data_IF_563625072971
#
_entry.id   IF_563625072971
#
_cell.length_a   1.000
_cell.length_b   1.000
_cell.length_c   1.000
_cell.angle_alpha   90.00
_cell.angle_beta   90.00
_cell.angle_gamma   90.00
#
_symmetry.space_group_name_H-M   'P 1'
#
loop_
_entity.id
_entity.type
_entity.pdbx_description
1 polymer ?
#
# COMPACT_ATOMS: atom_id res chain seq x y z
N UNK A 1 3.20 20.57 -3.47
CA UNK A 1 2.11 21.10 -3.33
C UNK A 1 1.30 20.04 -3.65
N UNK A 2 0.49 18.89 -3.21
CA UNK A 2 -0.56 17.93 -3.69
C UNK A 2 -1.74 19.23 -4.46
N UNK A 3 -1.93 18.81 -6.05
CA UNK A 3 -3.38 19.31 -6.26
C UNK A 3 -4.35 18.47 -6.03
N UNK A 4 -5.75 18.57 -4.99
CA UNK A 4 -6.70 17.63 -5.44
C UNK A 4 -7.61 17.67 -6.75
N UNK A 5 -7.76 16.93 -7.23
CA UNK A 5 -9.19 16.58 -8.21
C UNK A 5 -10.62 17.13 -7.83
N UNK A 6 -11.13 17.19 -8.48
CA UNK A 6 -12.62 17.23 -8.00
C UNK A 6 -13.09 15.95 -7.91
N UNK A 7 -12.71 14.91 -7.94
CA UNK A 7 -12.90 13.27 -7.59
C UNK A 7 -12.39 13.29 -6.24
N UNK A 8 -11.15 13.52 -6.00
CA UNK A 8 -10.56 13.69 -4.85
C UNK A 8 -11.59 14.12 -3.86
N UNK A 9 -12.03 15.26 -3.84
CA UNK A 9 -13.07 15.57 -3.22
C UNK A 9 -14.67 15.50 -2.63
N UNK A 10 -14.73 14.39 -3.53
CA UNK A 10 -15.93 13.37 -3.50
C UNK A 10 -15.77 12.45 -2.79
N UNK A 11 -13.98 11.86 -2.82
CA UNK A 11 -13.97 10.66 -2.17
C UNK A 11 -14.06 11.28 -0.56
N UNK A 12 -12.85 12.20 -0.47
CA UNK A 12 -12.96 12.31 0.74
C UNK A 12 -13.95 12.97 1.48
N UNK A 13 -15.20 13.54 0.74
CA UNK A 13 -16.22 13.69 1.57
C UNK A 13 -17.08 12.31 1.75
N UNK A 14 -16.56 11.39 1.00
CA UNK A 14 -17.53 10.14 1.51
C UNK A 14 -17.06 9.43 2.75
N UNK A 15 -15.24 9.56 3.05
CA UNK A 15 -14.71 9.03 4.28
C UNK A 15 -14.56 10.20 5.38
N UNK A 16 -15.13 10.80 6.09
CA UNK A 16 -14.86 11.92 7.20
C UNK A 16 -14.43 11.30 7.86
N UNK A 17 -13.70 12.08 8.52
CA UNK A 17 -12.79 11.34 9.85
C UNK A 17 -13.55 11.15 11.34
N UNK A 18 -14.45 12.05 11.31
CA UNK A 18 -14.99 12.44 12.24
C UNK A 18 -14.41 12.23 13.90
N UNK A 19 -14.84 11.62 14.36
CA UNK A 19 -14.02 11.83 15.89
C UNK A 19 -12.36 10.64 16.01
N UNK A 20 -12.33 9.62 15.65
CA UNK A 20 -11.50 8.79 14.88
C UNK A 20 -10.28 9.61 15.07
N UNK A 21 -9.72 10.63 14.71
CA UNK A 21 -8.53 11.34 14.91
C UNK A 21 -8.41 12.22 16.54
N UNK A 22 -9.64 12.18 16.92
CA UNK A 22 -9.68 12.42 18.48
C UNK A 22 -8.42 11.83 19.15
N UNK A 23 -8.69 10.52 19.08
CA UNK A 23 -7.91 9.67 19.73
C UNK A 23 -6.16 9.14 19.09
N UNK A 24 -5.73 10.33 18.43
CA UNK A 24 -4.34 10.59 18.03
C UNK A 24 -4.03 12.21 18.75
N UNK A 25 -5.04 12.93 18.66
CA UNK A 25 -4.66 14.18 18.85
C UNK A 25 -4.00 14.58 20.45
N UNK A 26 -3.72 13.70 21.41
CA UNK A 26 -3.34 13.82 22.65
C UNK A 26 -2.04 13.17 22.53
N UNK A 27 -1.70 12.18 21.71
CA UNK A 27 -0.63 11.60 21.66
C UNK A 27 0.20 12.77 20.95
N UNK A 28 -0.26 13.34 19.86
CA UNK A 28 0.59 14.24 19.01
C UNK A 28 0.66 15.57 19.51
N UNK A 29 -0.11 15.62 20.55
CA UNK A 29 0.21 17.62 21.17
C UNK A 29 1.01 17.29 22.25
N UNK A 30 1.46 16.28 23.08
CA UNK A 30 2.80 14.95 23.88
C UNK A 30 3.67 15.14 22.93
N UNK A 31 3.89 15.06 21.52
CA UNK A 31 5.24 15.38 20.58
C UNK A 31 5.67 16.31 20.18
N UNK A 32 4.35 17.26 20.11
CA UNK A 32 5.06 18.55 19.77
C UNK A 32 5.58 19.38 20.74
N UNK A 33 5.24 19.00 21.74
CA UNK A 33 5.67 19.57 23.44
C UNK A 33 6.91 19.16 23.54
N UNK A 34 6.81 18.29 23.41
CA UNK A 34 8.17 17.16 23.59
C UNK A 34 9.33 17.71 22.60
N UNK A 35 8.83 17.65 21.14
CA UNK A 35 9.94 18.10 20.55
C UNK A 35 10.66 19.41 20.40
N UNK A 36 9.50 20.59 20.69
CA UNK A 36 9.49 22.14 21.31
C UNK A 36 10.55 22.35 22.39
N UNK A 37 10.75 21.56 23.29
CA UNK A 37 11.69 21.43 24.62
C UNK A 37 12.82 21.27 24.33
N UNK A 38 13.62 20.38 23.50
CA UNK A 38 14.48 19.74 22.96
C UNK A 38 14.76 19.14 21.59
N UNK A 39 15.60 20.13 20.83
CA UNK A 39 16.56 18.93 19.93
C UNK A 39 16.77 18.11 19.38
N UNK A 40 17.04 17.01 20.04
CA UNK A 40 17.15 15.88 20.51
C UNK A 40 16.75 14.96 21.23
N UNK A 41 15.63 15.07 22.43
CA UNK A 41 15.42 13.93 23.35
C UNK A 41 13.66 13.51 22.71
N UNK A 42 13.83 12.09 22.71
CA UNK A 42 12.59 11.44 22.62
C UNK A 42 11.93 11.02 21.57
N UNK A 43 13.10 10.91 20.32
CA UNK A 43 13.00 10.11 19.23
C UNK A 43 12.17 9.32 19.59
N UNK A 44 11.46 8.30 20.78
CA UNK A 44 10.67 7.51 20.54
C UNK A 44 8.97 8.00 21.10
N UNK A 45 9.18 9.08 21.41
CA UNK A 45 7.69 9.42 21.82
C UNK A 45 7.03 10.28 20.51
N UNK A 46 8.25 10.94 19.51
CA UNK A 46 8.00 11.43 17.76
C UNK A 46 7.59 10.40 17.29
N UNK A 47 8.68 9.25 17.20
CA UNK A 47 8.66 8.34 16.68
C UNK A 47 7.31 7.01 16.78
N UNK A 48 6.72 6.93 18.01
CA UNK A 48 5.58 6.27 18.53
C UNK A 48 4.58 7.44 18.08
N UNK A 49 4.33 8.38 17.89
CA UNK A 49 3.27 8.87 17.73
C UNK A 49 3.37 9.23 16.30
N UNK A 50 4.27 9.67 15.34
CA UNK A 50 4.11 9.59 14.11
C UNK A 50 3.44 7.89 13.32
N UNK A 51 4.27 7.21 14.25
CA UNK A 51 3.80 5.72 13.61
C UNK A 51 2.74 5.32 13.62
N UNK A 52 1.83 5.58 14.88
CA UNK A 52 0.67 5.70 15.07
C UNK A 52 -0.30 6.37 14.53
N UNK A 53 -0.05 7.29 13.91
CA UNK A 53 -0.28 8.50 12.91
C UNK A 53 -0.27 7.71 11.38
N UNK A 54 0.58 7.29 11.00
CA UNK A 54 0.55 6.74 9.33
C UNK A 54 0.39 5.59 9.74
N UNK A 55 -0.43 4.17 10.72
CA UNK A 55 -0.77 3.56 10.77
C UNK A 55 -2.04 3.80 10.92
N UNK A 56 -2.83 4.57 11.37
CA UNK A 56 -3.74 5.37 11.13
C UNK A 56 -4.58 5.69 9.86
N UNK A 57 -3.87 6.36 9.23
CA UNK A 57 -4.21 6.76 7.51
C UNK A 57 -3.89 5.74 6.98
N UNK A 58 -2.91 4.62 7.20
CA UNK A 58 -3.31 3.45 6.01
C UNK A 58 -4.63 2.37 6.31
N UNK A 59 -4.99 2.83 8.06
CA UNK A 59 -5.88 1.66 8.05
C UNK A 59 -7.38 2.08 7.60
N UNK A 60 -7.43 3.21 6.73
CA UNK A 60 -8.43 4.07 5.93
C UNK A 60 -8.60 3.69 4.65
N UNK A 61 -9.92 3.45 4.50
CA UNK A 61 -10.11 2.55 3.11
C UNK A 61 -9.94 3.45 1.76
N UNK A 62 -9.85 4.84 2.16
CA UNK A 62 -9.26 5.93 1.25
C UNK A 62 -8.44 6.02 0.77
N UNK A 63 -7.30 5.60 1.41
CA UNK A 63 -5.99 5.33 0.78
C UNK A 63 -5.55 4.18 -0.45
N UNK A 64 -7.03 3.10 -0.39
CA UNK A 64 -6.45 2.48 -1.54
C UNK A 64 -7.26 3.49 -2.62
N UNK A 65 -7.87 4.55 -2.38
CA UNK A 65 -9.10 5.18 -3.82
C UNK A 65 -8.29 6.13 -4.43
N UNK A 66 -7.39 6.93 -3.06
CA UNK A 66 -6.45 8.16 -3.50
C UNK A 66 -5.18 7.90 -4.61
N UNK A 67 -5.37 8.19 -5.76
CA UNK A 67 -4.09 8.75 -6.13
C UNK A 67 -3.49 9.67 -5.97
N UNK A 68 -1.97 9.46 -5.84
CA UNK A 68 -0.45 10.64 -5.76
C UNK A 68 -0.83 11.02 -7.43
N UNK A 69 -0.29 12.20 -7.37
CA UNK A 69 0.57 13.40 -8.47
C UNK A 69 0.55 12.49 -9.26
N UNK A 70 1.54 11.78 -9.17
CA UNK A 70 2.30 10.43 -9.85
C UNK A 70 1.56 9.02 -10.42
N UNK A 71 0.37 8.80 -10.29
CA UNK A 71 0.06 7.61 -10.03
C UNK A 71 0.26 6.58 -9.59
N UNK A 72 1.44 6.23 -8.09
CA UNK A 72 1.38 6.15 -6.96
C UNK A 72 0.64 5.77 -5.69
N UNK A 73 0.34 4.37 -5.76
CA UNK A 73 -0.61 3.91 -4.60
C UNK A 73 0.02 4.34 -3.04
N UNK A 74 -0.70 5.56 -2.70
CA UNK A 74 -0.61 6.21 -1.55
C UNK A 74 -0.40 5.11 -0.12
N UNK A 75 -1.07 4.26 -0.14
CA UNK A 75 -0.67 3.26 0.50
C UNK A 75 0.57 2.58 1.10
N UNK A 76 1.06 2.16 -0.34
CA UNK A 76 2.82 1.62 -0.52
C UNK A 76 3.91 2.59 -0.43
N UNK A 77 3.08 3.63 -0.25
CA UNK A 77 4.36 5.31 0.12
C UNK A 77 4.25 4.95 1.57
N UNK A 78 2.84 5.03 2.26
CA UNK A 78 2.92 5.46 3.44
C UNK A 78 2.94 4.58 4.19
N UNK A 79 3.20 3.44 3.81
CA UNK A 79 3.84 1.75 4.14
C UNK A 79 5.14 1.98 4.46
N UNK A 80 6.06 2.38 3.23
CA UNK A 80 7.32 2.67 3.37
C UNK A 80 7.70 3.98 3.79
N UNK A 81 6.94 4.63 4.35
CA UNK A 81 7.12 6.30 4.95
C UNK A 81 7.24 5.55 6.49
N UNK A 82 6.35 4.61 6.72
CA UNK A 82 6.03 3.97 8.50
C UNK A 82 7.23 3.15 8.63
N UNK A 83 8.03 2.29 7.81
CA UNK A 83 9.43 1.14 7.69
C UNK A 83 10.28 1.97 8.03
N UNK A 84 10.54 3.37 7.51
CA UNK A 84 11.60 4.38 7.80
C UNK A 84 11.40 4.93 9.09
N UNK A 85 9.99 5.53 9.48
CA UNK A 85 9.79 5.89 10.82
C UNK A 85 10.00 5.10 11.90
N UNK A 86 10.16 3.75 11.65
CA UNK A 86 10.16 2.76 12.61
C UNK A 86 11.64 2.17 13.28
N UNK A 87 12.05 2.56 11.88
CA UNK A 87 14.15 2.37 12.02
C UNK A 87 14.55 3.46 12.72
N UNK A 88 14.26 4.51 13.07
CA UNK A 88 14.52 5.60 13.66
C UNK A 88 14.92 6.62 12.33
N UNK A 89 14.61 6.68 11.29
CA UNK A 89 15.39 7.44 10.12
C UNK A 89 14.36 8.47 9.58
N UNK A 90 14.25 8.99 10.18
CA UNK A 90 13.02 10.22 10.15
C UNK A 90 13.34 11.31 11.09
N UNK A 91 12.75 12.37 9.77
CA UNK A 91 13.19 14.10 10.66
C UNK A 91 11.38 14.63 10.83
N UNK A 92 11.28 14.72 12.55
CA UNK A 92 10.05 15.45 12.78
C UNK A 92 9.35 16.62 12.09
N UNK A 93 10.42 17.67 11.57
CA UNK A 93 9.91 18.50 10.97
C UNK A 93 9.32 18.37 9.84
N UNK A 94 9.34 17.34 8.95
CA UNK A 94 8.23 16.27 7.97
C UNK A 94 7.07 16.49 8.10
N UNK A 95 6.66 15.81 9.66
CA UNK A 95 5.48 15.96 9.69
C UNK A 95 4.71 16.58 10.31
N UNK A 96 5.42 17.61 10.74
CA UNK A 96 4.75 18.69 11.80
C UNK A 96 4.01 19.69 11.01
N UNK A 97 3.94 19.73 9.71
CA UNK A 97 2.63 20.76 9.39
C UNK A 97 1.40 19.72 9.37
N UNK A 98 1.83 18.50 9.23
CA UNK A 98 0.83 17.54 9.09
C UNK A 98 0.05 17.67 10.48
N UNK A 99 0.54 17.22 11.91
CA UNK A 99 0.44 17.14 12.98
C UNK A 99 -0.05 18.55 13.50
N UNK A 100 0.17 19.74 13.49
CA UNK A 100 -0.19 20.86 13.58
C UNK A 100 -1.85 21.26 13.16
N UNK A 101 -2.19 20.56 11.70
CA UNK A 101 -3.27 20.49 11.19
C UNK A 101 -4.02 19.81 12.04
N UNK A 102 -3.75 18.29 12.57
CA UNK A 102 -4.80 17.29 13.04
C UNK A 102 -4.95 17.82 14.47
N UNK A 103 -3.77 18.80 15.08
CA UNK A 103 -4.11 19.28 16.45
C UNK A 103 -4.68 20.43 16.62
N UNK A 104 -5.00 21.60 15.11
CA UNK A 104 -5.85 22.70 15.60
C UNK A 104 -7.27 21.94 14.81
N UNK A 105 -7.50 20.95 14.41
CA UNK A 105 -8.85 20.29 13.86
C UNK A 105 -9.30 20.63 12.52
N UNK A 106 -8.28 20.89 12.10
CA UNK A 106 -8.38 21.26 10.53
C UNK A 106 -9.44 20.53 9.61
N UNK A 107 -10.14 21.19 8.59
CA UNK A 107 -11.10 20.16 7.59
C UNK A 107 -10.46 18.98 6.82
N UNK A 108 -11.03 17.88 6.65
CA UNK A 108 -10.34 16.56 6.27
C UNK A 108 -9.66 16.76 4.97
N UNK A 109 -10.24 17.49 4.37
CA UNK A 109 -9.28 17.96 2.70
C UNK A 109 -8.37 18.82 3.27
N UNK A 110 -7.49 19.45 4.16
CA UNK A 110 -6.38 19.95 4.10
C UNK A 110 -5.54 18.58 4.97
N UNK A 111 -5.64 18.47 5.69
CA UNK A 111 -5.36 17.21 6.41
C UNK A 111 -4.79 16.14 5.32
N UNK A 112 -5.92 15.47 4.35
CA UNK A 112 -5.27 14.29 3.32
C UNK A 112 -4.50 14.88 1.91
N UNK A 113 -4.88 16.37 1.95
CA UNK A 113 -3.49 17.79 0.82
C UNK A 113 -2.33 17.13 1.28
N UNK A 114 -2.28 17.54 2.91
CA UNK A 114 -0.65 17.47 3.78
C UNK A 114 -0.50 15.90 3.63
N UNK A 115 -1.09 14.73 4.11
CA UNK A 115 -0.93 13.61 3.76
C UNK A 115 -0.40 12.96 2.07
N UNK A 116 -0.85 13.64 1.15
CA UNK A 116 -0.05 13.95 -0.76
C UNK A 116 0.84 14.18 -0.72
N UNK A 117 0.68 15.11 0.41
CA UNK A 117 2.11 16.32 0.28
C UNK A 117 3.56 15.68 0.55
N UNK A 118 3.25 14.79 1.85
CA UNK A 118 3.89 14.08 2.82
C UNK A 118 4.50 12.91 1.57
N UNK A 119 3.93 12.23 1.00
CA UNK A 119 4.01 10.95 -0.16
C UNK A 119 4.90 11.54 -0.80
N UNK A 120 4.62 12.32 -1.66
CA UNK A 120 5.38 13.06 -2.68
C UNK A 120 6.90 13.80 -1.86
N UNK A 121 6.68 14.23 -1.15
CA UNK A 121 8.12 14.58 -0.34
C UNK A 121 9.12 14.27 -0.02
N UNK A 122 8.90 12.99 1.21
CA UNK A 122 9.68 12.40 1.87
C UNK A 122 10.45 11.13 1.21
N UNK A 123 9.71 10.70 -0.22
CA UNK A 123 10.66 9.55 -0.62
C UNK A 123 11.47 10.53 -2.13
N UNK A 124 11.47 11.79 -1.80
CA UNK A 124 12.72 12.88 -2.86
C UNK A 124 13.50 13.03 -1.27
N UNK A 125 13.38 13.14 -0.50
CA UNK A 125 13.87 13.45 0.97
C UNK A 125 15.55 12.52 1.69
N UNK A 126 14.71 11.11 1.34
CA UNK A 126 14.95 9.81 1.46
C UNK A 126 16.23 9.68 0.38
N UNK A 127 17.71 9.46 0.16
CA UNK A 127 18.44 9.15 -1.08
C UNK A 127 17.59 7.99 -1.69
N UNK A 128 18.00 7.40 -3.14
CA UNK A 128 17.38 6.23 -3.59
C UNK A 128 17.35 4.90 -2.87
N UNK A 129 15.72 4.44 -2.71
CA UNK A 129 16.35 2.86 -1.84
C UNK A 129 17.40 2.34 -2.03
N UNK A 130 18.25 2.55 -2.92
CA UNK A 130 19.53 1.80 -3.01
C UNK A 130 20.62 2.29 -1.83
N UNK A 131 20.50 1.60 -0.79
CA UNK A 131 21.36 1.54 -0.12
C UNK A 131 22.18 -0.06 -0.56
N UNK A 132 22.51 -0.42 -1.63
CA UNK A 132 23.20 -1.12 -1.91
C UNK A 132 25.03 -1.07 -1.56
N UNK A 133 25.20 -2.16 -0.99
CA UNK A 133 26.41 -1.55 -0.36
C UNK A 133 27.58 -1.37 -1.92
N UNK A 134 28.39 -0.56 -1.55
CA UNK A 134 29.34 -0.55 -3.32
C UNK A 134 30.14 -1.64 -3.69
N UNK A 135 29.73 -2.82 -2.96
CA UNK A 135 29.82 -4.34 -3.60
C UNK A 135 28.77 -4.68 -4.40
N UNK A 136 28.19 -4.14 -5.39
CA UNK A 136 28.30 -5.06 -6.30
C UNK A 136 27.74 -4.56 -7.98
N UNK A 137 29.03 -4.17 -8.68
CA UNK A 137 28.98 -4.23 -10.21
C UNK A 137 28.71 -5.62 -11.12
N UNK A 138 27.69 -5.87 -9.90
CA UNK A 138 26.67 -7.19 -10.64
C UNK A 138 25.51 -6.69 -10.90
N UNK A 139 24.49 -7.44 -12.53
CA UNK A 139 23.07 -7.25 -12.04
C UNK A 139 22.47 -6.66 -11.37
N UNK A 140 21.73 -6.11 -11.13
CA UNK A 140 20.45 -6.13 -9.73
C UNK A 140 19.83 -7.01 -9.48
N UNK A 141 20.37 -7.55 -8.37
CA UNK A 141 19.08 -8.77 -7.82
C UNK A 141 18.09 -8.25 -7.57
N UNK A 142 17.30 -7.99 -8.15
CA UNK A 142 15.84 -8.03 -7.85
C UNK A 142 14.97 -9.21 -7.19
N UNK A 143 14.88 -9.18 -5.73
CA UNK A 143 13.93 -9.94 -5.11
C UNK A 143 12.88 -10.54 -5.56
N UNK A 144 12.89 -11.60 -6.54
CA UNK A 144 11.24 -11.85 -7.56
C UNK A 144 10.51 -12.44 -6.31
N UNK A 145 9.38 -12.55 -6.95
CA UNK A 145 8.39 -13.55 -6.17
C UNK A 145 8.85 -14.87 -6.17
N UNK A 146 9.87 -15.59 -7.09
CA UNK A 146 10.47 -16.47 -7.42
C UNK A 146 11.65 -16.92 -5.73
N UNK A 147 12.08 -15.90 -4.89
CA UNK A 147 12.75 -15.89 -4.14
C UNK A 147 11.81 -16.03 -2.87
N UNK A 148 11.17 -15.73 -2.87
CA UNK A 148 10.28 -16.88 -1.34
C UNK A 148 10.15 -17.77 -1.48
N UNK A 149 10.71 -18.23 0.34
CA UNK A 149 10.65 -19.57 0.52
C UNK A 149 9.96 -19.70 1.96
N UNK A 150 9.21 -21.15 2.37
CA UNK A 150 8.26 -21.39 3.32
C UNK A 150 7.36 -20.56 3.51
N UNK A 151 7.35 -19.89 4.98
CA UNK A 151 6.07 -19.42 5.37
C UNK A 151 5.62 -17.80 4.91
N UNK A 152 6.77 -17.58 3.80
CA UNK A 152 6.29 -15.99 2.78
C UNK A 152 5.75 -17.02 1.94
N UNK A 153 5.50 -17.58 1.38
CA UNK A 153 4.30 -18.39 0.52
C UNK A 153 2.99 -18.45 0.77
N UNK A 154 2.69 -17.19 1.60
CA UNK A 154 1.04 -17.01 1.61
C UNK A 154 0.75 -16.62 0.74
N UNK A 155 -0.37 -16.38 0.12
CA UNK A 155 -1.09 -15.60 -0.96
C UNK A 155 -1.17 -14.38 -1.30
N UNK A 156 -1.39 -13.96 -0.11
CA UNK A 156 -1.35 -11.89 0.37
C UNK A 156 -0.15 -11.63 -0.11
N UNK A 157 1.10 -12.20 0.82
CA UNK A 157 2.20 -12.10 0.23
C UNK A 157 3.07 -12.23 -0.79
N UNK A 158 2.73 -13.22 -1.55
CA UNK A 158 3.06 -13.67 -3.01
C UNK A 158 2.22 -12.50 -3.74
N UNK A 159 1.40 -12.50 -3.36
CA UNK A 159 0.13 -11.06 -4.68
C UNK A 159 1.13 -10.38 -4.60
N UNK A 160 1.23 -9.59 -2.99
CA UNK A 160 1.82 -8.41 -2.78
C UNK A 160 3.34 -8.11 -3.74
N UNK A 161 3.85 -8.97 -3.66
CA UNK A 161 5.16 -9.07 -4.00
C UNK A 161 5.16 -9.33 -5.87
N UNK A 162 4.54 -10.70 -6.35
CA UNK A 162 4.26 -10.33 -7.76
C UNK A 162 3.89 -8.67 -7.92
N UNK A 163 2.62 -8.45 -7.61
CA UNK A 163 2.39 -6.91 -7.91
C UNK A 163 3.20 -6.03 -7.86
N UNK A 164 4.40 -5.52 -7.28
CA UNK A 164 5.02 -4.88 -7.35
C UNK A 164 6.02 -5.24 -8.36
N UNK A 165 6.43 -6.14 -8.90
CA UNK A 165 6.95 -6.70 -9.96
C UNK A 165 6.66 -5.88 -11.22
N UNK A 166 5.11 -5.95 -11.26
CA UNK A 166 4.58 -5.74 -12.57
C UNK A 166 3.32 -4.37 -12.79
N UNK A 167 3.49 -3.89 -11.07
CA UNK A 167 2.81 -2.28 -11.33
C UNK A 167 2.90 -1.22 -12.26
N UNK A 168 4.36 -1.22 -12.51
CA UNK A 168 4.38 0.11 -13.70
C UNK A 168 4.15 -0.50 -15.14
N UNK A 169 3.58 -1.55 -14.84
CA UNK A 169 2.96 -1.96 -16.78
C UNK A 169 1.63 -2.95 -16.36
N UNK A 170 1.24 -3.25 -15.59
CA UNK A 170 -0.40 -3.60 -15.06
C UNK A 170 -1.34 -3.19 -14.09
N UNK A 171 -2.07 -3.29 -14.77
CA UNK A 171 -3.68 -2.44 -13.96
C UNK A 171 -4.09 -3.76 -13.02
N UNK A 172 -4.51 -3.26 -11.97
CA UNK A 172 -5.16 -4.75 -10.82
C UNK A 172 -7.07 -3.91 -11.13
N UNK A 173 -7.23 -5.62 -10.42
CA UNK A 173 -9.24 -5.11 -10.58
C UNK A 173 -9.67 -4.38 -11.70
N UNK A 174 -8.99 -4.70 -13.23
CA UNK A 174 -9.67 -3.61 -14.10
C UNK A 174 -10.93 -3.92 -14.07
N UNK A 175 -11.96 -2.73 -13.70
CA UNK A 175 -13.51 -3.31 -13.88
C UNK A 175 -14.39 -3.73 -15.33
N UNK A 176 -15.33 -4.67 -15.01
CA UNK A 176 -15.68 -5.25 -15.76
C UNK A 176 -14.85 -6.20 -17.51
N UNK A 177 -13.36 -6.28 -16.57
CA UNK A 177 -12.60 -6.98 -17.75
C UNK A 177 -13.22 -8.70 -17.66
N UNK A 178 -13.68 -9.44 -16.35
CA UNK A 178 -14.18 -10.90 -16.16
C UNK A 178 -15.46 -10.65 -17.10
N UNK A 179 -16.08 -9.83 -16.81
CA UNK A 179 -17.11 -10.15 -17.52
C UNK A 179 -17.67 -9.30 -19.00
N UNK A 180 -16.46 -9.02 -19.50
CA UNK A 180 -16.82 -9.25 -21.00
C UNK A 180 -15.57 -9.78 -21.95
N UNK A 181 -14.79 -10.71 -21.34
CA UNK A 181 -14.28 -11.63 -22.14
C UNK A 181 -14.24 -13.25 -21.17
N UNK A 182 -14.95 -13.48 -20.09
CA UNK A 182 -15.01 -15.12 -19.59
C UNK A 182 -16.79 -14.89 -19.29
N UNK A 183 -17.23 -14.29 -18.41
CA UNK A 183 -18.75 -14.37 -18.55
C UNK A 183 -19.97 -14.68 -19.50
N UNK A 184 -20.34 -15.44 -19.76
CA UNK A 184 -21.38 -15.61 -20.55
C UNK A 184 -20.94 -16.48 -22.09
N UNK A 185 -19.40 -16.42 -22.29
CA UNK A 185 -18.79 -16.71 -23.12
C UNK A 185 -18.83 -18.28 -23.61
N UNK A 186 -18.56 -18.76 -24.65
CA UNK A 186 -18.51 -19.79 -25.08
C UNK A 186 -17.13 -20.17 -25.58
N UNK A 187 -16.03 -21.28 -25.46
CA UNK A 187 -14.99 -21.75 -25.29
C UNK A 187 -14.90 -22.23 -26.51
N UNK A 188 -13.58 -21.90 -26.94
CA UNK A 188 -13.60 -22.15 -28.44
C UNK A 188 -13.29 -23.96 -28.09
N UNK A 189 -13.64 -24.38 -29.36
CA UNK A 189 -13.41 -26.36 -29.43
C UNK A 189 -11.74 -26.50 -29.15
N UNK A 190 -10.96 -25.75 -29.42
CA UNK A 190 -9.73 -26.40 -28.66
C UNK A 190 -9.39 -26.13 -27.70
N UNK A 191 -10.23 -25.06 -26.73
CA UNK A 191 -10.24 -25.04 -25.42
C UNK A 191 -10.61 -26.34 -24.47
N UNK A 192 -11.89 -26.47 -24.68
CA UNK A 192 -12.74 -27.50 -24.23
C UNK A 192 -11.82 -28.81 -24.19
N UNK A 193 -11.34 -29.15 -25.69
CA UNK A 193 -10.07 -30.39 -25.88
C UNK A 193 -9.56 -30.60 -24.62
N UNK A 194 -8.47 -29.28 -24.57
CA UNK A 194 -7.17 -29.19 -23.72
C UNK A 194 -8.06 -29.01 -22.75
N UNK A 195 -9.29 -28.71 -21.67
CA UNK A 195 -9.93 -28.77 -20.56
C UNK A 195 -9.75 -30.56 -20.58
N UNK A 196 -11.00 -31.41 -21.22
CA UNK A 196 -11.31 -32.57 -21.48
C UNK A 196 -9.46 -33.19 -21.11
N UNK A 197 -8.62 -33.11 -21.93
CA UNK A 197 -7.41 -33.42 -21.79
C UNK A 197 -6.36 -33.60 -20.32
N UNK A 198 -6.59 -32.45 -19.79
CA UNK A 198 -6.41 -31.80 -18.60
C UNK A 198 -7.37 -32.61 -17.06
N UNK A 199 -8.49 -32.77 -17.34
CA UNK A 199 -9.36 -33.43 -16.77
C UNK A 199 -9.29 -34.83 -16.41
N UNK A 200 -8.83 -35.52 -17.51
CA UNK A 200 -9.12 -37.10 -17.71
C UNK A 200 -8.57 -37.62 -17.27
N UNK A 201 -8.64 -38.98 -16.87
CA UNK A 201 -8.12 -39.99 -15.55
C UNK A 201 -6.88 -40.15 -15.69
N UNK A 202 -6.08 -39.93 -16.44
CA UNK A 202 -5.08 -40.62 -16.48
C UNK A 202 -3.38 -39.03 -16.38
N UNK A 203 -4.19 -38.45 -16.71
CA UNK A 203 -3.81 -37.07 -16.02
C UNK A 203 -3.18 -36.51 -14.57
N UNK A 204 -2.25 -36.02 -14.26
CA UNK A 204 -2.23 -35.59 -12.94
C UNK A 204 -3.00 -35.55 -12.36
N UNK A 205 -3.68 -36.63 -11.36
CA UNK A 205 -4.68 -36.45 -10.54
C UNK A 205 -5.38 -35.01 -9.51
N UNK A 206 -4.22 -34.02 -9.36
CA UNK A 206 -4.80 -33.12 -8.91
C UNK A 206 -5.39 -31.81 -9.40
N UNK A 207 -5.50 -32.05 -10.73
CA UNK A 207 -6.22 -30.93 -11.91
C UNK A 207 -7.78 -31.32 -11.36
N UNK A 208 -8.21 -32.45 -11.36
CA UNK A 208 -9.61 -32.80 -11.11
C UNK A 208 -10.21 -32.34 -10.05
N UNK A 209 -9.58 -31.88 -9.06
CA UNK A 209 -9.59 -31.63 -7.81
C UNK A 209 -10.07 -29.77 -7.49
N UNK A 210 -10.51 -29.62 -8.29
CA UNK A 210 -10.65 -27.86 -8.55
C UNK A 210 -12.48 -28.13 -8.34
N UNK A 211 -12.48 -27.11 -7.29
CA UNK A 211 -14.17 -27.09 -7.22
C UNK A 211 -14.78 -26.17 -8.15
N UNK A 212 -16.15 -26.78 -8.31
CA UNK A 212 -16.82 -26.34 -9.31
C UNK A 212 -18.26 -25.17 -8.54
N UNK A 213 -18.42 -23.64 -8.58
CA UNK A 213 -17.81 -23.05 -9.15
C UNK A 213 -16.20 -22.77 -8.65
N UNK A 214 -15.26 -22.71 -9.92
CA UNK A 214 -13.62 -22.09 -8.95
C UNK A 214 -13.15 -21.37 -8.61
N UNK A 215 -13.63 -20.69 -7.38
CA UNK A 215 -13.38 -19.81 -6.57
C UNK A 215 -11.80 -19.60 -6.10
N UNK A 216 -11.47 -18.39 -6.31
CA UNK A 216 -10.15 -18.01 -5.94
C UNK A 216 -9.51 -18.53 -4.56
N UNK A 217 -10.48 -18.31 -3.88
CA UNK A 217 -10.42 -18.66 -2.28
C UNK A 217 -9.86 -20.22 -2.15
N UNK A 218 -9.80 -20.85 -3.19
CA UNK A 218 -9.93 -22.52 -2.79
C UNK A 218 -8.88 -23.26 -3.69
N UNK A 219 -7.93 -21.99 -3.54
CA UNK A 219 -6.11 -22.56 -4.65
C UNK A 219 -5.29 -22.37 -3.13
N UNK A 220 -5.21 -21.49 -2.12
CA UNK A 220 -4.37 -21.30 -1.35
C UNK A 220 -4.50 -20.62 0.25
N UNK A 221 -4.83 -21.85 1.41
CA UNK A 221 -4.74 -21.71 2.75
C UNK A 221 -3.14 -21.47 2.57
#
# INVERSE_FOLDING_TARGET
MATLSPHDYDIIAKHPFNDSLNSLRGLLQEAEQAYDVSADPQDEICQRAISKLLSFFLGQDITLDLQSERNHDVAFILAGILTHVRKGNFNYNQFQPLVQLIIQNAPDVDIWKAVLDLTVTIPQSIPPLTSIPPFFTGTPVKSTSSSQKDSEQTRELVNMRIFEEICDCTFQNVEGFFNKYFKGKDWSDKADAICQHVLAPDSDENWAQFPDPPMQSDVLT
#
